data_IF_294799688355
#
_entry.id   IF_294799688355
#
_cell.length_a   1.000
_cell.length_b   1.000
_cell.length_c   1.000
_cell.angle_alpha   90.00
_cell.angle_beta   90.00
_cell.angle_gamma   90.00
#
_symmetry.space_group_name_H-M   'P 1'
#
loop_
_entity.id
_entity.type
_entity.pdbx_description
1 polymer ?
#
# COMPACT_ATOMS: atom_id res chain seq x y z
N UNK A 1 -32.76 24.24 8.05
CA UNK A 1 -32.34 23.30 7.37
C UNK A 1 -32.22 24.03 5.75
N UNK A 2 -30.91 24.39 5.02
CA UNK A 2 -30.94 24.44 3.60
C UNK A 2 -31.04 22.85 3.16
N UNK A 3 -31.63 22.61 2.32
CA UNK A 3 -31.46 21.84 1.35
C UNK A 3 -30.43 21.97 0.01
N UNK A 4 -29.42 21.94 0.36
CA UNK A 4 -28.64 21.78 -1.32
C UNK A 4 -28.97 20.85 -2.21
N UNK A 5 -29.92 21.55 -3.20
CA UNK A 5 -29.95 20.32 -3.97
C UNK A 5 -28.57 19.33 -4.74
N UNK A 6 -28.17 18.85 -4.41
CA UNK A 6 -27.09 18.27 -4.86
C UNK A 6 -27.18 17.70 -6.32
N UNK A 7 -27.57 18.36 -7.69
CA UNK A 7 -28.18 18.33 -8.91
C UNK A 7 -26.60 17.11 -9.45
N UNK A 8 -27.31 15.90 -9.32
CA UNK A 8 -26.64 15.13 -10.31
C UNK A 8 -25.90 15.19 -10.84
N UNK A 9 -24.27 14.50 -10.96
CA UNK A 9 -23.40 14.59 -12.19
C UNK A 9 -24.01 13.70 -13.39
N UNK A 10 -25.06 13.31 -13.34
CA UNK A 10 -25.82 12.22 -14.13
C UNK A 10 -27.15 12.97 -15.07
N UNK A 11 -27.89 14.36 -14.39
CA UNK A 11 -28.15 15.26 -14.68
C UNK A 11 -27.55 16.08 -15.53
N UNK A 12 -26.98 16.78 -15.24
CA UNK A 12 -25.93 17.94 -16.20
C UNK A 12 -25.40 16.79 -17.07
N UNK A 13 -24.55 15.98 -17.02
CA UNK A 13 -24.46 14.89 -18.38
C UNK A 13 -25.30 14.71 -18.99
N UNK A 14 -26.84 14.14 -18.94
CA UNK A 14 -28.11 14.45 -19.67
C UNK A 14 -28.59 15.50 -20.39
N UNK A 15 -28.28 16.45 -19.94
CA UNK A 15 -28.60 18.09 -20.21
C UNK A 15 -28.04 18.17 -21.42
N UNK A 16 -26.63 18.17 -21.16
CA UNK A 16 -25.36 18.61 -22.18
C UNK A 16 -25.58 17.27 -23.31
N UNK A 17 -26.02 16.19 -23.02
CA UNK A 17 -26.65 15.53 -24.57
C UNK A 17 -27.81 15.59 -25.31
N UNK A 18 -28.74 15.99 -24.50
CA UNK A 18 -29.90 16.54 -24.92
C UNK A 18 -30.00 17.86 -25.75
N UNK A 19 -28.88 18.66 -25.52
CA UNK A 19 -28.57 20.47 -26.35
C UNK A 19 -27.98 20.14 -27.44
N UNK A 20 -27.08 18.81 -27.55
CA UNK A 20 -26.32 18.14 -28.36
C UNK A 20 -27.20 17.60 -29.28
N UNK A 21 -27.88 16.95 -29.36
CA UNK A 21 -28.86 16.13 -29.94
C UNK A 21 -30.31 17.24 -30.80
N UNK A 22 -30.24 18.21 -30.00
CA UNK A 22 -31.16 19.31 -30.59
C UNK A 22 -30.43 20.22 -31.58
N UNK A 23 -29.17 20.52 -30.90
CA UNK A 23 -28.56 21.59 -32.12
C UNK A 23 -28.23 20.53 -33.54
N UNK A 24 -27.84 19.02 -33.46
CA UNK A 24 -27.80 18.14 -34.56
C UNK A 24 -29.17 18.33 -35.54
N UNK A 25 -30.58 18.07 -34.58
CA UNK A 25 -31.84 17.93 -35.39
C UNK A 25 -31.59 19.29 -36.19
N UNK A 26 -31.62 20.49 -35.54
CA UNK A 26 -31.98 21.46 -35.97
C UNK A 26 -30.58 22.06 -37.11
N UNK A 27 -29.77 20.70 -37.41
CA UNK A 27 -29.15 21.59 -38.24
C UNK A 27 -29.35 20.29 -39.66
N UNK A 28 -30.30 19.00 -39.12
CA UNK A 28 -30.78 18.27 -40.31
C UNK A 28 -32.14 19.13 -40.75
N UNK A 29 -32.73 19.78 -40.30
CA UNK A 29 -33.71 20.13 -40.66
C UNK A 29 -33.52 21.73 -41.70
N UNK A 30 -32.60 22.45 -41.15
CA UNK A 30 -31.68 23.38 -42.09
C UNK A 30 -30.97 23.00 -43.14
N UNK A 31 -30.51 21.50 -43.42
CA UNK A 31 -29.78 21.17 -44.57
C UNK A 31 -31.17 20.12 -45.47
N UNK A 32 -32.09 19.11 -44.68
CA UNK A 32 -32.93 19.07 -45.27
C UNK A 32 -33.44 20.36 -46.22
N UNK A 33 -34.03 21.05 -45.57
CA UNK A 33 -34.83 22.03 -45.93
C UNK A 33 -33.73 22.84 -47.46
N UNK A 34 -32.14 22.81 -47.45
CA UNK A 34 -31.73 23.36 -48.35
C UNK A 34 -32.16 22.35 -49.79
N UNK A 35 -32.59 21.65 -49.87
CA UNK A 35 -32.57 20.47 -50.83
C UNK A 35 -34.03 20.29 -51.83
N UNK A 36 -35.19 21.05 -51.06
CA UNK A 36 -36.44 21.64 -51.74
C UNK A 36 -36.45 22.38 -52.57
N UNK A 37 -36.92 22.23 -54.19
CA UNK A 37 -36.69 23.03 -55.11
C UNK A 37 -38.38 23.73 -54.89
N UNK A 38 -38.86 24.87 -54.70
CA UNK A 38 -40.12 25.28 -54.65
C UNK A 38 -40.30 26.89 -54.80
N UNK A 39 -41.30 27.24 -55.37
CA UNK A 39 -41.27 28.77 -55.64
C UNK A 39 -41.29 29.77 -54.37
N UNK A 40 -41.28 30.90 -54.53
CA UNK A 40 -40.93 31.79 -53.62
C UNK A 40 -42.47 32.49 -52.72
N UNK A 41 -42.91 31.79 -51.80
CA UNK A 41 -44.01 32.53 -51.01
C UNK A 41 -43.42 33.33 -50.32
N UNK A 42 -44.54 34.14 -49.92
CA UNK A 42 -43.96 35.23 -48.42
C UNK A 42 -45.39 35.39 -47.83
N UNK A 43 -44.85 34.34 -47.83
CA UNK A 43 -46.16 33.78 -46.13
C UNK A 43 -45.28 33.53 -44.72
N UNK A 44 -45.51 34.07 -44.05
CA UNK A 44 -45.01 33.88 -42.43
C UNK A 44 -44.27 32.97 -42.03
N UNK A 45 -45.35 32.12 -42.45
CA UNK A 45 -44.41 29.83 -42.23
C UNK A 45 -44.07 29.44 -43.41
N UNK A 46 -43.52 30.34 -44.64
CA UNK A 46 -43.29 29.80 -45.79
C UNK A 46 -42.05 29.01 -45.62
N UNK A 47 -41.78 28.27 -45.83
CA UNK A 47 -40.26 26.98 -45.64
C UNK A 47 -39.49 27.16 -47.38
N UNK A 48 -40.18 28.14 -48.09
CA UNK A 48 -39.00 27.57 -49.30
C UNK A 48 -38.47 28.85 -49.66
N UNK A 49 -37.50 29.96 -49.91
CA UNK A 49 -36.61 31.31 -49.74
C UNK A 49 -35.40 30.82 -49.85
N UNK A 50 -35.16 32.06 -51.05
CA UNK A 50 -33.77 32.10 -51.06
C UNK A 50 -32.59 32.81 -49.93
N UNK A 51 -31.54 32.27 -49.38
CA UNK A 51 -30.90 32.13 -48.30
C UNK A 51 -30.67 33.22 -47.80
N UNK A 52 -31.18 34.89 -48.32
CA UNK A 52 -30.99 36.11 -47.42
C UNK A 52 -31.04 36.63 -46.51
N UNK A 53 -32.83 36.11 -46.49
CA UNK A 53 -33.31 36.46 -45.21
C UNK A 53 -33.23 35.33 -44.25
N UNK A 54 -32.19 36.04 -43.12
CA UNK A 54 -32.60 34.87 -42.55
C UNK A 54 -33.98 35.09 -41.85
N UNK A 55 -34.38 33.98 -41.18
CA UNK A 55 -36.04 33.71 -41.30
C UNK A 55 -35.95 34.58 -39.48
N UNK A 56 -36.88 35.12 -39.48
CA UNK A 56 -37.43 35.23 -37.21
C UNK A 56 -36.69 34.31 -36.46
N UNK A 57 -36.89 33.19 -37.05
CA UNK A 57 -36.82 32.10 -36.19
C UNK A 57 -35.45 31.46 -35.74
N UNK A 58 -34.28 31.92 -36.32
CA UNK A 58 -32.93 31.90 -36.61
C UNK A 58 -32.49 32.55 -34.91
N UNK A 59 -33.10 33.78 -35.48
CA UNK A 59 -32.38 34.74 -34.56
C UNK A 59 -33.17 34.41 -33.33
N UNK A 60 -34.64 33.83 -33.08
CA UNK A 60 -35.26 33.23 -31.87
C UNK A 60 -33.85 32.01 -31.42
N UNK A 61 -33.96 31.28 -32.10
CA UNK A 61 -33.12 30.16 -31.61
C UNK A 61 -31.90 30.52 -31.14
N UNK A 62 -31.18 31.38 -31.87
CA UNK A 62 -29.42 31.67 -31.61
C UNK A 62 -29.81 32.28 -30.25
N UNK A 63 -30.99 33.58 -29.73
CA UNK A 63 -30.92 33.79 -28.38
C UNK A 63 -31.20 33.20 -27.23
N UNK A 64 -32.58 32.05 -27.58
CA UNK A 64 -32.33 31.13 -26.26
C UNK A 64 -31.12 30.67 -26.30
N UNK A 65 -30.37 29.63 -27.54
CA UNK A 65 -29.35 29.45 -27.32
C UNK A 65 -28.46 30.04 -26.40
N UNK A 66 -27.84 31.49 -26.71
CA UNK A 66 -27.13 32.05 -26.44
C UNK A 66 -27.76 32.39 -24.50
N UNK A 67 -29.17 32.27 -24.09
CA UNK A 67 -29.27 32.89 -22.88
C UNK A 67 -29.14 31.52 -22.02
N UNK A 68 -29.25 30.39 -22.74
CA UNK A 68 -28.61 29.01 -22.38
C UNK A 68 -27.34 28.94 -21.71
N UNK A 69 -26.65 29.29 -22.67
CA UNK A 69 -24.68 29.33 -22.56
C UNK A 69 -24.49 30.68 -21.54
N UNK A 70 -25.55 31.53 -21.32
CA UNK A 70 -25.02 32.49 -20.27
C UNK A 70 -25.57 31.76 -18.87
N UNK A 71 -26.29 31.34 -18.51
CA UNK A 71 -27.14 30.92 -17.43
C UNK A 71 -26.18 29.94 -17.10
N UNK A 72 -25.40 28.81 -18.16
CA UNK A 72 -24.57 28.17 -17.33
C UNK A 72 -23.24 28.64 -16.81
N UNK A 73 -22.55 29.56 -17.92
CA UNK A 73 -21.47 30.20 -17.44
C UNK A 73 -21.78 31.19 -15.61
N UNK A 74 -22.81 31.52 -15.78
CA UNK A 74 -23.37 32.35 -14.25
C UNK A 74 -22.74 31.33 -13.18
N UNK A 75 -23.79 29.88 -13.32
CA UNK A 75 -23.69 29.32 -12.55
C UNK A 75 -22.68 28.16 -12.41
N UNK A 76 -21.83 28.05 -13.81
CA UNK A 76 -20.67 27.93 -13.60
C UNK A 76 -19.30 28.88 -12.79
N UNK A 77 -19.30 29.94 -12.84
CA UNK A 77 -18.54 31.72 -12.29
C UNK A 77 -18.83 30.81 -10.68
N UNK A 78 -20.20 31.04 -10.36
CA UNK A 78 -21.13 30.98 -9.11
C UNK A 78 -20.48 29.53 -8.38
N UNK A 79 -20.29 28.81 -8.78
CA UNK A 79 -20.06 27.33 -8.26
C UNK A 79 -18.24 27.68 -7.93
N UNK A 80 -17.92 28.42 -8.88
CA UNK A 80 -16.13 28.23 -8.50
C UNK A 80 -15.77 29.80 -7.80
N UNK A 81 -17.01 30.39 -7.54
CA UNK A 81 -16.74 31.43 -6.32
C UNK A 81 -17.30 31.56 -4.92
N UNK A 82 -18.65 30.57 -5.32
CA UNK A 82 -19.63 30.16 -3.75
C UNK A 82 -19.41 28.66 -3.12
N UNK A 83 -18.76 28.21 -3.86
CA UNK A 83 -17.73 26.63 -3.22
C UNK A 83 -16.29 26.60 -1.94
N UNK A 84 -16.34 27.71 -1.25
CA UNK A 84 -15.34 27.18 0.12
C UNK A 84 -16.69 27.26 0.91
N UNK A 85 -17.41 26.50 1.28
CA UNK A 85 -17.75 26.23 2.47
C UNK A 85 -17.02 25.58 3.18
N UNK A 86 -16.40 26.64 4.20
CA UNK A 86 -15.29 25.76 5.15
C UNK A 86 -16.12 24.78 6.09
N UNK A 87 -15.35 23.52 5.59
CA UNK A 87 -15.85 22.28 6.79
C UNK A 87 -15.41 22.77 7.82
N UNK A 88 -16.68 22.48 8.92
CA UNK A 88 -16.17 22.57 10.17
C UNK A 88 -15.05 21.94 10.54
N UNK A 89 -13.69 22.37 10.82
CA UNK A 89 -13.17 21.89 11.65
C UNK A 89 -13.33 20.80 12.52
N UNK A 90 -12.80 19.26 11.91
CA UNK A 90 -13.17 18.25 12.47
C UNK A 90 -12.34 18.26 14.04
N UNK A 91 -13.25 17.58 14.97
CA UNK A 91 -12.88 17.59 15.85
C UNK A 91 -11.28 17.48 16.55
N UNK A 92 -10.20 17.81 17.04
CA UNK A 92 -8.63 17.58 16.85
C UNK A 92 -8.23 16.36 17.22
N UNK A 93 -9.18 15.27 17.66
CA UNK A 93 -8.85 13.76 17.42
C UNK A 93 -9.63 13.65 16.32
N UNK A 94 -10.58 13.81 15.60
CA UNK A 94 -10.84 13.46 14.46
C UNK A 94 -9.91 13.33 13.48
N UNK A 95 -9.30 14.68 13.06
CA UNK A 95 -8.15 15.26 12.25
C UNK A 95 -7.17 14.39 12.67
N UNK A 96 -6.83 14.05 13.86
CA UNK A 96 -5.59 13.15 13.96
C UNK A 96 -5.81 11.87 13.56
N UNK A 97 -7.09 11.06 13.78
CA UNK A 97 -7.45 9.48 13.43
C UNK A 97 -7.33 9.55 12.20
N UNK A 98 -7.78 10.43 11.21
CA UNK A 98 -7.56 10.65 9.85
C UNK A 98 -5.97 10.44 9.04
N UNK A 99 -5.26 11.11 10.23
CA UNK A 99 -3.99 11.44 9.62
C UNK A 99 -3.32 9.79 9.85
N UNK A 100 -3.67 9.46 11.19
CA UNK A 100 -3.21 7.87 11.45
C UNK A 100 -3.50 7.06 10.32
N UNK A 101 -4.73 7.05 10.31
CA UNK A 101 -5.35 6.17 9.23
C UNK A 101 -5.22 6.51 7.63
N UNK A 102 -4.58 7.31 7.44
CA UNK A 102 -3.68 7.71 5.74
C UNK A 102 -2.32 7.52 6.27
N UNK A 103 -1.54 7.36 7.41
CA UNK A 103 -0.34 6.69 7.84
C UNK A 103 -0.73 5.55 7.80
N UNK A 104 -1.63 4.41 8.57
CA UNK A 104 -1.91 3.50 8.30
C UNK A 104 -2.35 2.50 6.41
N UNK A 105 -2.52 3.62 6.32
CA UNK A 105 -2.79 3.43 4.20
C UNK A 105 -1.50 3.22 3.81
N UNK A 106 -0.66 4.56 4.00
CA UNK A 106 0.66 4.43 3.62
C UNK A 106 1.72 3.23 3.41
N UNK A 107 1.47 2.44 4.85
CA UNK A 107 2.34 1.48 5.18
C UNK A 107 1.71 0.47 4.58
N UNK A 108 0.62 0.13 4.41
CA UNK A 108 0.23 -0.85 3.07
C UNK A 108 0.19 -0.42 1.63
N UNK A 109 1.79 -0.37 1.39
CA UNK A 109 2.15 0.37 -0.10
C UNK A 109 2.37 -0.80 -0.72
N UNK A 110 1.68 -1.46 -0.88
CA UNK A 110 1.59 -2.79 -1.65
C UNK A 110 -0.13 -2.77 -2.68
N UNK A 111 0.03 -3.04 -4.19
CA UNK A 111 -0.89 -3.65 -4.68
C UNK A 111 -1.16 -4.91 -4.35
N UNK A 112 -2.10 -6.04 -3.26
CA UNK A 112 -2.08 -7.12 -3.06
C UNK A 112 -3.26 -7.31 -4.25
N UNK A 113 -3.05 -8.79 -4.34
CA UNK A 113 -4.12 -9.31 -5.60
C UNK A 113 -5.29 -9.18 -4.31
N UNK A 114 -6.91 -9.61 -4.82
CA UNK A 114 -7.72 -9.71 -3.84
C UNK A 114 -8.22 -10.91 -2.62
N UNK A 115 -7.68 -11.93 -3.80
CA UNK A 115 -7.23 -13.40 -2.86
C UNK A 115 -5.12 -13.14 -2.71
N UNK A 116 -4.79 -12.93 -1.53
CA UNK A 116 -3.66 -13.80 -1.83
C UNK A 116 -3.50 -14.97 -1.80
N UNK A 117 -2.74 -15.98 -2.75
CA UNK A 117 -2.88 -17.48 -1.99
C UNK A 117 -1.73 -17.76 -1.43
N UNK A 118 -0.93 -17.05 -0.79
CA UNK A 118 0.22 -17.18 0.54
C UNK A 118 -0.50 -17.01 2.11
N UNK A 119 -2.19 -16.76 1.58
CA UNK A 119 -2.82 -16.46 2.88
C UNK A 119 -4.28 -17.39 2.86
N UNK A 120 -4.35 -18.39 1.84
CA UNK A 120 -5.36 -19.24 1.98
C UNK A 120 -5.70 -20.60 2.85
N UNK A 121 -4.61 -20.49 3.44
CA UNK A 121 -4.84 -21.62 4.82
C UNK A 121 -4.56 -21.36 6.11
N UNK A 122 -3.63 -22.05 6.61
CA UNK A 122 -3.92 -21.85 8.41
C UNK A 122 -2.86 -20.89 9.05
N UNK A 123 -3.00 -20.15 8.73
CA UNK A 123 -2.02 -18.99 9.12
C UNK A 123 -1.49 -18.71 10.96
N UNK A 124 -0.38 -18.46 10.88
CA UNK A 124 -0.19 -18.06 12.75
C UNK A 124 -0.72 -16.81 13.06
N UNK A 125 -1.15 -17.21 14.30
CA UNK A 125 -2.17 -16.17 14.80
C UNK A 125 -1.26 -14.74 14.99
N UNK A 126 0.20 -14.57 14.60
CA UNK A 126 0.51 -12.94 14.37
C UNK A 126 0.15 -12.31 13.44
N UNK A 127 -0.29 -13.00 12.28
CA UNK A 127 -1.02 -11.90 11.04
C UNK A 127 -2.14 -11.53 11.54
N UNK A 128 -3.26 -11.73 12.47
CA UNK A 128 -4.07 -11.72 12.98
C UNK A 128 -4.31 -9.85 13.61
N UNK A 129 -3.13 -9.99 14.36
CA UNK A 129 -2.49 -8.84 15.15
C UNK A 129 -1.67 -7.70 14.33
N UNK A 130 -0.77 -8.49 13.89
CA UNK A 130 0.20 -7.76 13.05
C UNK A 130 0.34 -8.30 11.32
N UNK A 131 0.41 -7.11 10.86
CA UNK A 131 0.55 -6.99 9.55
C UNK A 131 1.31 -8.06 8.52
N UNK A 132 1.08 -8.66 7.35
CA UNK A 132 2.08 -9.25 6.68
C UNK A 132 3.81 -8.84 6.32
N UNK A 133 3.55 -7.39 6.48
CA UNK A 133 4.80 -6.65 6.55
C UNK A 133 5.11 -5.77 8.24
N UNK A 134 5.23 -6.87 9.27
CA UNK A 134 5.34 -6.18 10.55
C UNK A 134 6.45 -5.40 10.88
N UNK A 135 7.61 -5.16 10.34
CA UNK A 135 8.60 -4.85 9.90
C UNK A 135 8.39 -3.14 9.61
N UNK A 136 7.87 -2.38 10.39
CA UNK A 136 8.12 -0.84 9.92
C UNK A 136 8.98 0.11 10.35
N UNK A 137 9.79 0.10 11.73
CA UNK A 137 10.16 0.96 12.61
C UNK A 137 11.65 1.43 12.29
N UNK A 138 12.15 0.80 11.29
CA UNK A 138 13.93 0.50 10.84
C UNK A 138 14.08 0.52 9.39
N UNK A 139 13.42 1.89 8.86
CA UNK A 139 13.57 2.35 7.31
C UNK A 139 14.57 1.28 6.40
N UNK A 140 15.71 1.28 6.51
CA UNK A 140 17.07 0.92 6.06
C UNK A 140 16.69 -0.82 6.37
N UNK A 141 16.39 -1.43 6.99
CA UNK A 141 16.24 -3.33 7.05
C UNK A 141 15.06 -3.48 6.80
N UNK A 142 13.88 -2.55 6.68
CA UNK A 142 12.46 -2.70 6.68
C UNK A 142 11.96 -3.91 5.45
N UNK A 143 12.61 -3.56 4.27
CA UNK A 143 12.53 -4.52 3.31
C UNK A 143 12.75 -5.63 3.37
N UNK A 144 14.21 -5.76 3.79
CA UNK A 144 14.86 -6.72 3.95
C UNK A 144 14.16 -7.52 4.90
N UNK A 145 13.58 -7.66 6.12
CA UNK A 145 12.82 -7.81 7.20
C UNK A 145 11.72 -8.82 6.79
N UNK A 146 11.22 -7.85 5.87
CA UNK A 146 9.71 -8.27 5.17
C UNK A 146 9.85 -9.22 4.62
N UNK A 147 11.18 -8.95 3.28
CA UNK A 147 11.22 -9.99 2.62
C UNK A 147 11.27 -11.67 3.57
N UNK A 148 11.70 -11.58 4.31
CA UNK A 148 12.27 -12.91 5.13
C UNK A 148 10.85 -13.41 5.77
N UNK A 149 9.68 -12.87 5.97
CA UNK A 149 8.30 -13.05 6.52
C UNK A 149 7.81 -14.05 5.22
N UNK A 150 8.35 -14.16 4.07
CA UNK A 150 8.11 -15.09 3.18
C UNK A 150 8.64 -16.60 3.06
N UNK A 151 9.84 -16.57 3.53
CA UNK A 151 10.84 -18.11 3.97
C UNK A 151 10.43 -18.57 5.25
N UNK A 152 10.49 -17.25 6.05
CA UNK A 152 10.51 -18.01 7.85
C UNK A 152 9.45 -17.43 8.34
N UNK A 153 9.16 -18.62 9.48
CA UNK A 153 8.15 -18.53 10.16
C UNK A 153 8.28 -17.27 11.32
N UNK A 154 7.26 -16.48 11.75
CA UNK A 154 7.75 -15.60 12.49
C UNK A 154 8.28 -15.82 13.66
N UNK A 155 7.83 -17.32 14.73
CA UNK A 155 9.15 -17.63 15.71
C UNK A 155 10.07 -18.14 15.57
N UNK A 156 10.45 -18.68 14.76
CA UNK A 156 11.89 -18.50 14.21
C UNK A 156 13.01 -17.39 14.21
N UNK A 157 12.77 -16.12 13.98
CA UNK A 157 13.08 -15.32 14.32
C UNK A 157 12.97 -14.70 16.02
N UNK A 158 11.93 -14.81 16.09
CA UNK A 158 11.29 -14.08 17.26
C UNK A 158 10.77 -14.88 18.86
N UNK A 159 11.31 -15.86 18.70
CA UNK A 159 11.54 -17.02 19.92
C UNK A 159 12.21 -16.34 20.83
N UNK A 160 12.24 -16.16 22.35
CA UNK A 160 12.87 -16.14 23.29
C UNK A 160 14.01 -17.02 24.09
N UNK A 161 15.19 -17.15 23.39
CA UNK A 161 15.97 -18.29 23.65
C UNK A 161 16.40 -18.21 25.41
N UNK A 162 15.63 -17.25 26.47
CA UNK A 162 15.74 -17.27 27.38
C UNK A 162 14.63 -18.52 28.00
N UNK A 163 13.42 -18.83 27.19
CA UNK A 163 12.65 -19.64 27.64
C UNK A 163 12.64 -21.04 26.92
N UNK A 164 13.01 -20.92 25.34
CA UNK A 164 13.63 -21.75 24.75
C UNK A 164 14.37 -21.92 24.33
N UNK A 165 15.49 -22.92 25.01
CA UNK A 165 16.81 -22.54 24.52
C UNK A 165 16.92 -23.08 23.04
N UNK A 166 17.57 -22.67 22.13
CA UNK A 166 17.54 -22.68 20.56
C UNK A 166 18.63 -24.25 20.00
N UNK A 167 19.17 -24.79 21.37
CA UNK A 167 19.35 -26.39 21.37
C UNK A 167 18.16 -27.60 21.99
N UNK A 168 17.03 -26.97 22.11
CA UNK A 168 15.74 -27.48 22.11
C UNK A 168 15.08 -27.39 20.67
N UNK A 169 15.12 -26.53 20.24
CA UNK A 169 14.53 -26.28 18.83
C UNK A 169 14.98 -26.87 17.36
N UNK A 170 13.99 -27.46 16.91
CA UNK A 170 14.29 -28.00 15.73
C UNK A 170 13.47 -27.03 14.49
N UNK A 171 14.45 -26.86 13.50
CA UNK A 171 14.01 -25.96 12.24
C UNK A 171 13.18 -26.86 10.82
N UNK A 172 11.97 -26.59 10.55
CA UNK A 172 11.03 -27.63 9.23
C UNK A 172 10.80 -27.00 8.79
N UNK A 173 10.89 -27.10 7.46
CA UNK A 173 9.29 -26.80 6.08
C UNK A 173 8.20 -26.77 6.92
N UNK A 174 7.60 -25.89 6.42
CA UNK A 174 5.76 -25.95 7.02
C UNK A 174 5.06 -25.20 6.31
N UNK A 175 4.41 -25.72 5.10
CA UNK A 175 3.14 -24.97 4.30
C UNK A 175 2.20 -24.81 4.91
N UNK A 176 1.71 -23.29 5.21
CA UNK A 176 0.38 -22.79 5.80
C UNK A 176 -0.35 -22.80 5.20
N UNK A 177 -0.22 -22.73 3.76
CA UNK A 177 -1.05 -21.77 2.51
C UNK A 177 -2.48 -23.43 2.55
N UNK A 178 -2.30 -24.58 2.54
CA UNK A 178 -2.46 -25.84 2.07
C UNK A 178 -3.26 -26.18 1.05
N UNK A 179 -2.28 -25.45 0.34
CA UNK A 179 -2.01 -25.89 -1.53
C UNK A 179 -1.30 -26.93 -1.17
N UNK A 180 -1.68 -28.22 -2.29
CA UNK A 180 -0.81 -29.18 -2.05
C UNK A 180 0.65 -28.84 -3.10
N UNK A 181 1.70 -29.28 -3.20
CA UNK A 181 2.84 -28.77 -3.64
C UNK A 181 3.90 -30.29 -3.94
N UNK A 182 4.74 -30.29 -5.14
CA UNK A 182 5.26 -31.83 -5.36
C UNK A 182 7.00 -31.08 -5.04
N UNK A 183 7.27 -30.36 -5.62
CA UNK A 183 8.29 -29.79 -6.03
C UNK A 183 8.96 -29.72 -4.34
N UNK A 184 10.25 -29.39 -4.15
CA UNK A 184 11.17 -28.61 -3.47
C UNK A 184 10.32 -27.39 -2.45
N UNK A 185 10.74 -26.89 -1.50
CA UNK A 185 10.29 -25.45 -1.13
C UNK A 185 11.53 -24.45 -2.15
N UNK A 186 10.67 -23.68 -2.49
CA UNK A 186 11.72 -22.46 -2.93
C UNK A 186 13.17 -21.91 -2.21
N UNK A 187 13.93 -21.89 -3.44
CA UNK A 187 15.18 -20.84 -2.71
C UNK A 187 16.32 -22.34 -2.53
N UNK A 188 16.65 -23.78 -2.27
CA UNK A 188 17.06 -24.38 -1.67
C UNK A 188 18.75 -24.29 -2.87
N UNK A 189 18.25 -24.18 -4.30
CA UNK A 189 19.32 -24.57 -5.38
C UNK A 189 19.10 -23.39 -6.24
N UNK A 190 20.26 -23.27 -6.91
CA UNK A 190 20.46 -21.93 -8.16
C UNK A 190 20.57 -22.91 -9.25
N UNK A 191 20.20 -22.66 -10.53
CA UNK A 191 20.41 -23.48 -11.68
C UNK A 191 21.79 -23.60 -12.26
N UNK A 192 22.75 -24.33 -12.38
CA UNK A 192 24.15 -24.31 -12.99
C UNK A 192 24.41 -23.85 -13.73
N UNK A 193 23.03 -23.60 -14.92
CA UNK A 193 23.52 -22.70 -16.15
C UNK A 193 23.46 -21.21 -16.40
N UNK A 194 22.22 -20.73 -15.80
CA UNK A 194 21.94 -19.42 -15.70
C UNK A 194 21.81 -18.89 -14.20
N UNK A 195 22.49 -19.29 -13.46
CA UNK A 195 22.63 -18.86 -11.87
C UNK A 195 21.45 -18.41 -11.20
N UNK A 196 20.23 -18.20 -11.74
CA UNK A 196 19.11 -18.04 -10.81
C UNK A 196 18.71 -19.27 -10.26
N UNK A 197 17.60 -18.66 -8.77
CA UNK A 197 17.42 -19.98 -8.05
C UNK A 197 16.23 -21.04 -8.92
N UNK A 198 16.53 -21.94 -8.85
CA UNK A 198 15.52 -23.37 -9.43
C UNK A 198 14.28 -22.83 -8.89
N UNK A 199 13.51 -23.11 -10.48
CA UNK A 199 12.09 -23.44 -10.30
C UNK A 199 11.29 -24.30 -9.73
N UNK A 200 9.91 -23.92 -8.90
CA UNK A 200 9.63 -25.05 -8.26
C UNK A 200 7.99 -24.70 -8.03
N UNK A 201 7.25 -25.73 -7.54
CA UNK A 201 5.94 -25.41 -7.25
C UNK A 201 5.50 -24.91 -5.76
N UNK A 202 6.38 -25.15 -5.05
CA UNK A 202 6.84 -24.52 -3.39
C UNK A 202 7.18 -23.43 -3.06
N UNK A 203 6.42 -22.54 -3.44
CA UNK A 203 6.59 -21.42 -2.92
C UNK A 203 6.08 -20.70 -1.38
N UNK A 204 5.25 -21.58 -0.97
CA UNK A 204 3.93 -22.08 -0.04
C UNK A 204 5.03 -22.32 1.28
N UNK A 205 6.22 -23.17 1.61
CA UNK A 205 6.59 -22.93 2.78
C UNK A 205 7.15 -22.76 3.47
N UNK A 206 7.22 -22.37 4.28
CA UNK A 206 8.52 -21.63 5.21
C UNK A 206 9.19 -22.57 6.05
N UNK A 207 10.43 -21.78 6.58
CA UNK A 207 11.49 -22.28 7.83
C UNK A 207 10.46 -21.81 9.17
N UNK A 208 10.03 -23.01 9.72
CA UNK A 208 9.30 -23.03 11.19
C UNK A 208 9.98 -23.37 11.86
N UNK A 209 9.56 -22.63 13.41
CA UNK A 209 10.34 -23.21 14.67
C UNK A 209 9.75 -24.62 15.52
N UNK A 210 10.13 -25.78 15.62
CA UNK A 210 9.25 -26.91 16.52
C UNK A 210 10.35 -26.75 17.83
N UNK A 211 10.01 -27.39 18.55
CA UNK A 211 10.41 -27.56 20.19
C UNK A 211 9.54 -28.88 20.59
N UNK A 212 10.57 -29.28 21.28
CA UNK A 212 10.13 -30.92 22.27
C UNK A 212 9.56 -30.36 23.41
N UNK A 213 8.39 -30.67 23.28
CA UNK A 213 7.51 -30.69 24.44
C UNK A 213 6.68 -32.11 25.49
N UNK A 214 7.29 -32.59 26.60
CA UNK A 214 6.95 -33.62 26.59
C UNK A 214 7.38 -34.72 26.27
N UNK A 215 8.50 -34.70 25.19
CA UNK A 215 9.26 -35.45 24.41
C UNK A 215 8.44 -35.42 23.02
N UNK A 216 7.52 -34.65 22.48
CA UNK A 216 6.53 -34.95 21.71
C UNK A 216 7.44 -32.97 20.86
N UNK A 217 7.66 -33.71 19.41
CA UNK A 217 7.74 -32.23 18.65
C UNK A 217 6.53 -31.30 18.49
N UNK A 218 6.54 -30.03 19.18
CA UNK A 218 5.33 -29.34 18.55
C UNK A 218 6.05 -28.04 17.90
N UNK A 219 4.43 -27.10 17.32
CA UNK A 219 5.61 -26.51 16.50
C UNK A 219 5.11 -24.65 17.73
N UNK A 220 5.83 -23.87 17.49
CA UNK A 220 6.12 -22.87 18.59
C UNK A 220 5.46 -21.66 18.49
N UNK A 221 4.89 -21.73 16.81
CA UNK A 221 3.98 -21.06 16.34
C UNK A 221 2.30 -21.25 16.37
N UNK A 222 1.14 -20.65 16.90
CA UNK A 222 0.47 -20.64 17.57
C UNK A 222 -0.37 -20.49 15.97
N UNK A 223 -1.44 -21.09 15.34
CA UNK A 223 -1.85 -21.26 14.20
C UNK A 223 -3.20 -20.92 14.63
N UNK A 224 -3.79 -20.46 13.62
CA UNK A 224 -5.41 -19.68 13.38
C UNK A 224 -6.21 -21.24 14.24
N UNK A 225 -5.96 -22.03 13.77
CA UNK A 225 -6.87 -22.97 13.94
C UNK A 225 -7.05 -23.73 15.44
N UNK A 226 -5.37 -22.95 15.99
CA UNK A 226 -5.89 -23.56 17.03
C UNK A 226 -7.13 -22.94 18.14
N UNK A 227 -7.66 -24.11 19.28
CA UNK A 227 -8.91 -23.79 20.00
C UNK A 227 -8.40 -22.34 21.00
N UNK A 228 -7.86 -22.10 21.28
CA UNK A 228 -7.34 -20.60 22.48
C UNK A 228 -7.03 -19.89 20.59
N UNK A 229 -6.71 -20.18 19.61
CA UNK A 229 -7.06 -18.49 18.85
C UNK A 229 -7.97 -18.24 18.15
N UNK A 230 -9.12 -19.56 17.65
CA UNK A 230 -10.32 -19.54 17.18
C UNK A 230 -10.93 -18.44 18.41
N UNK A 231 -11.21 -18.88 19.59
CA UNK A 231 -11.70 -18.14 20.68
C UNK A 231 -11.76 -17.22 20.85
N UNK A 232 -10.07 -16.45 20.88
CA UNK A 232 -9.78 -15.07 20.76
C UNK A 232 -10.05 -14.44 19.67
N UNK A 233 -10.08 -14.84 17.96
CA UNK A 233 -10.65 -14.76 17.02
C UNK A 233 -11.94 -13.85 17.33
N UNK A 234 -13.22 -14.74 17.75
CA UNK A 234 -14.12 -14.78 18.15
C UNK A 234 -14.69 -13.49 19.30
N UNK A 235 -13.94 -13.61 19.81
CA UNK A 235 -14.05 -12.49 21.17
C UNK A 235 -13.68 -11.35 21.39
N UNK A 236 -12.64 -10.81 19.81
CA UNK A 236 -11.93 -10.20 20.06
C UNK A 236 -12.25 -8.70 20.31
N UNK A 237 -13.40 -8.67 19.77
CA UNK A 237 -14.09 -7.26 19.12
C UNK A 237 -15.13 -7.27 20.89
N UNK A 238 -15.40 -8.02 21.48
CA UNK A 238 -15.72 -7.79 22.96
C UNK A 238 -14.97 -7.67 24.21
N UNK A 239 -13.57 -8.06 24.01
CA UNK A 239 -12.71 -7.75 24.89
C UNK A 239 -12.52 -6.60 25.27
N UNK A 240 -12.63 -6.28 26.68
CA UNK A 240 -12.23 -5.25 27.48
C UNK A 240 -10.63 -5.08 27.12
N UNK A 241 -10.21 -3.84 27.00
CA UNK A 241 -8.57 -3.39 27.20
C UNK A 241 -7.93 -4.29 28.05
N UNK A 242 -7.97 -4.78 29.55
CA UNK A 242 -7.35 -5.81 30.10
C UNK A 242 -7.47 -6.60 29.94
N UNK A 243 -8.60 -7.45 29.25
CA UNK A 243 -8.26 -8.45 29.39
C UNK A 243 -7.89 -8.74 27.22
N UNK A 244 -7.98 -8.28 26.59
CA UNK A 244 -7.35 -7.63 25.76
C UNK A 244 -5.44 -8.38 25.41
N UNK A 245 -4.94 -6.87 26.91
CA UNK A 245 -3.73 -7.02 27.29
C UNK A 245 -3.16 -8.50 27.87
N UNK A 246 -4.00 -9.32 28.96
CA UNK A 246 -3.69 -10.40 29.37
C UNK A 246 -3.68 -11.67 28.28
N UNK A 247 -4.60 -11.24 26.98
CA UNK A 247 -4.39 -12.79 25.90
C UNK A 247 -2.75 -12.21 25.24
N UNK A 248 -3.03 -11.29 24.90
CA UNK A 248 -1.50 -10.53 24.63
C UNK A 248 -0.48 -10.97 25.16
N UNK A 249 -0.37 -10.56 26.53
CA UNK A 249 0.15 -11.25 27.39
C UNK A 249 0.83 -12.87 27.48
N UNK A 250 -0.20 -13.73 27.16
CA UNK A 250 -0.25 -14.99 26.64
C UNK A 250 0.45 -15.11 25.42
N UNK A 251 0.03 -14.91 24.33
CA UNK A 251 0.52 -15.05 23.24
C UNK A 251 1.74 -14.43 22.98
N UNK A 252 2.42 -13.79 23.46
CA UNK A 252 3.36 -13.46 23.57
C UNK A 252 4.36 -13.61 24.87
N UNK A 253 4.62 -14.60 25.46
CA UNK A 253 4.90 -15.56 26.54
C UNK A 253 6.24 -16.16 25.96
N UNK A 254 6.14 -16.27 24.82
CA UNK A 254 7.46 -17.27 24.57
C UNK A 254 8.06 -15.58 23.58
N UNK A 255 7.78 -14.81 23.25
CA UNK A 255 7.65 -14.32 22.46
C UNK A 255 9.12 -13.21 22.50
N UNK A 256 10.02 -12.90 22.11
CA UNK A 256 11.30 -11.69 22.11
C UNK A 256 11.03 -10.46 21.37
N UNK A 257 10.80 -9.35 21.90
CA UNK A 257 10.34 -8.08 20.71
C UNK A 257 11.11 -8.00 19.90
N UNK A 258 12.29 -8.29 20.01
CA UNK A 258 13.61 -8.12 18.96
C UNK A 258 13.99 -9.65 18.87
N UNK A 259 13.80 -9.96 16.73
CA UNK A 259 14.23 -10.78 16.88
C UNK A 259 15.37 -11.28 16.13
N UNK A 260 15.97 -12.28 16.04
CA UNK A 260 16.93 -12.89 15.76
C UNK A 260 18.12 -11.64 14.99
N UNK A 261 19.73 -11.18 14.95
CA UNK A 261 19.89 -10.33 13.98
C UNK A 261 20.44 -11.62 12.87
N UNK A 262 20.75 -10.43 12.33
CA UNK A 262 21.44 -11.71 10.81
C UNK A 262 22.35 -12.49 10.91
N UNK A 263 23.13 -11.91 11.61
CA UNK A 263 24.49 -12.67 11.86
C UNK A 263 24.30 -13.85 12.68
N UNK A 264 23.06 -14.37 13.37
CA UNK A 264 22.74 -15.52 13.74
C UNK A 264 22.47 -16.53 12.61
N UNK A 265 21.49 -16.32 11.83
CA UNK A 265 21.29 -17.02 10.40
C UNK A 265 22.46 -17.21 9.57
N UNK A 266 23.02 -15.97 9.58
CA UNK A 266 23.91 -15.77 8.25
C UNK A 266 25.46 -15.91 8.61
N UNK A 267 25.75 -16.93 9.39
CA UNK A 267 27.18 -17.11 9.62
C UNK A 267 27.49 -18.51 9.16
N UNK A 268 28.96 -18.91 9.15
CA UNK A 268 29.32 -20.45 8.69
C UNK A 268 28.42 -21.02 9.43
N UNK A 269 28.49 -22.02 8.51
CA UNK A 269 27.11 -23.45 8.97
C UNK A 269 27.48 -23.73 10.00
N UNK A 270 28.26 -24.51 10.91
CA UNK A 270 28.87 -24.77 12.68
C UNK A 270 28.43 -23.99 13.35
N UNK A 271 27.99 -22.56 13.18
CA UNK A 271 28.06 -21.13 13.79
C UNK A 271 26.27 -20.70 13.49
N UNK A 272 25.54 -21.37 12.14
CA UNK A 272 24.48 -21.15 12.09
C UNK A 272 23.38 -21.13 12.92
N UNK A 273 22.54 -20.38 12.88
CA UNK A 273 21.22 -20.78 13.77
C UNK A 273 20.38 -21.97 12.79
N UNK A 274 20.26 -21.75 10.98
CA UNK A 274 19.35 -22.58 10.42
C UNK A 274 20.18 -23.49 9.81
N UNK A 275 20.10 -24.63 10.21
CA UNK A 275 20.94 -25.67 9.67
C UNK A 275 20.71 -26.03 8.25
N UNK A 276 21.19 -25.34 7.38
CA UNK A 276 20.77 -25.14 5.81
C UNK A 276 20.89 -26.25 5.28
N UNK A 277 21.84 -27.10 5.34
CA UNK A 277 22.18 -28.65 4.97
C UNK A 277 21.07 -29.44 5.21
N UNK A 278 20.75 -29.14 7.09
CA UNK A 278 19.64 -30.17 7.08
C UNK A 278 18.62 -30.06 6.67
N UNK A 279 18.27 -28.94 5.96
CA UNK A 279 16.49 -28.32 4.86
C UNK A 279 16.94 -28.30 3.89
N UNK A 280 17.65 -29.06 3.51
CA UNK A 280 18.00 -29.50 1.97
C UNK A 280 18.54 -28.35 1.06
N UNK A 281 19.60 -27.49 1.75
CA UNK A 281 19.75 -26.22 0.84
C UNK A 281 21.45 -26.83 0.42
N UNK A 282 21.55 -26.43 -0.96
CA UNK A 282 22.67 -26.72 -1.84
C UNK A 282 24.04 -25.97 -1.30
N UNK A 283 24.80 -27.01 -1.73
CA UNK A 283 26.54 -26.19 -1.00
C UNK A 283 26.56 -25.03 -1.41
N UNK A 284 25.97 -24.21 -2.70
CA UNK A 284 26.48 -23.14 -3.44
C UNK A 284 25.41 -22.15 -2.87
N UNK A 285 23.95 -22.73 -2.72
CA UNK A 285 23.31 -21.87 -1.81
C UNK A 285 23.46 -21.40 -0.59
N UNK A 286 24.30 -22.18 0.28
CA UNK A 286 24.73 -22.07 1.57
C UNK A 286 25.67 -20.96 1.40
N UNK A 287 27.11 -21.52 0.62
CA UNK A 287 27.72 -20.16 0.45
C UNK A 287 27.35 -18.96 0.18
N UNK A 288 25.89 -19.28 -0.75
CA UNK A 288 25.98 -17.47 -1.24
C UNK A 288 24.93 -16.81 0.12
N UNK A 289 24.16 -17.90 1.07
CA UNK A 289 23.03 -17.51 1.64
C UNK A 289 24.04 -16.90 3.45
N UNK A 290 25.45 -17.61 3.75
CA UNK A 290 26.07 -17.53 4.22
C UNK A 290 27.39 -16.24 4.47
N UNK A 291 27.47 -15.73 3.25
CA UNK A 291 28.43 -15.16 2.66
C UNK A 291 28.14 -13.84 1.75
N UNK A 292 26.87 -13.31 2.85
CA UNK A 292 26.46 -12.06 1.82
C UNK A 292 26.89 -10.97 2.95
N UNK A 293 27.50 -9.79 1.54
CA UNK A 293 28.05 -8.58 2.21
C UNK A 293 26.54 -7.58 2.76
N UNK A 294 25.62 -7.84 2.44
CA UNK A 294 24.60 -7.04 3.41
C UNK A 294 24.66 -6.58 4.50
N UNK A 295 24.84 -8.12 5.46
CA UNK A 295 25.10 -8.06 6.70
C UNK A 295 26.50 -7.55 6.94
N UNK A 296 27.44 -7.76 6.43
CA UNK A 296 28.44 -6.44 7.13
C UNK A 296 28.05 -5.18 7.04
N UNK A 297 27.38 -4.82 5.97
CA UNK A 297 26.62 -3.41 6.10
C UNK A 297 25.72 -2.98 6.87
N UNK A 298 24.62 -3.62 6.82
CA UNK A 298 23.76 -3.63 8.02
C UNK A 298 24.14 -3.66 9.51
N UNK A 299 24.99 -4.35 9.77
CA UNK A 299 26.18 -4.49 10.85
C UNK A 299 26.97 -2.88 11.39
N UNK A 300 27.69 -2.46 10.27
CA UNK A 300 28.94 -1.72 10.48
C UNK A 300 28.08 -0.07 10.07
N UNK A 301 27.36 -0.32 9.15
CA UNK A 301 26.97 1.05 8.53
C UNK A 301 25.32 1.49 9.23
N UNK A 302 25.42 2.70 10.61
CA UNK A 302 24.46 3.13 10.67
C UNK A 302 23.82 4.31 9.96
N UNK A 303 24.94 4.90 9.23
CA UNK A 303 24.91 6.02 8.13
C UNK A 303 25.38 5.24 6.66
N UNK A 304 24.81 5.40 5.53
CA UNK A 304 25.03 5.21 4.25
C UNK A 304 25.73 6.51 3.87
N UNK A 305 26.75 6.99 3.89
CA UNK A 305 27.44 8.08 3.04
C UNK A 305 27.79 7.25 1.49
N UNK A 306 26.86 8.12 0.46
CA UNK A 306 27.21 8.03 -0.89
C UNK A 306 28.53 8.86 -1.11
N UNK A 307 29.40 8.59 -1.68
CA UNK A 307 31.02 8.87 -1.96
C UNK A 307 30.55 10.04 -3.16
N UNK A 308 30.65 10.97 -2.42
CA UNK A 308 30.46 12.72 -3.10
C UNK A 308 31.12 12.73 -4.50
N UNK A 309 32.08 11.67 -5.29
CA UNK A 309 32.49 11.23 -6.33
C UNK A 309 31.60 11.11 -7.40
N UNK A 310 30.21 10.43 -6.83
CA UNK A 310 29.32 10.04 -7.65
C UNK A 310 28.51 10.92 -7.79
N UNK A 311 28.57 12.62 -7.26
CA UNK A 311 28.11 13.73 -7.41
C UNK A 311 28.20 14.85 -8.76
N UNK A 312 28.31 14.24 -9.79
CA UNK A 312 28.21 15.85 -10.76
C UNK A 312 28.14 17.15 -10.30
N UNK A 313 28.57 18.26 -10.81
CA UNK A 313 28.71 19.36 -9.96
C UNK A 313 26.44 19.88 -9.91
N UNK A 314 26.09 19.12 -10.79
CA UNK A 314 24.73 20.03 -11.08
C UNK A 314 23.94 18.80 -9.82
N UNK A 315 24.70 17.82 -9.10
CA UNK A 315 23.94 17.47 -7.95
C UNK A 315 24.61 17.31 -6.63
N UNK A 316 25.94 18.31 -7.06
CA UNK A 316 26.17 18.78 -5.37
C UNK A 316 25.11 19.70 -5.15
N UNK A 317 24.73 20.40 -5.97
CA UNK A 317 23.48 21.80 -5.41
C UNK A 317 22.62 21.11 -4.31
N UNK A 318 22.17 19.48 -4.99
CA UNK A 318 21.00 19.06 -4.54
C UNK A 318 21.13 18.10 -3.39
N UNK A 319 22.92 18.12 -2.80
CA UNK A 319 23.02 17.44 -1.62
C UNK A 319 21.75 17.79 -0.34
N UNK A 320 21.51 18.60 -0.35
CA UNK A 320 20.27 19.04 0.50
C UNK A 320 19.37 17.94 0.80
N UNK A 321 18.89 17.42 -0.41
CA UNK A 321 17.84 17.14 -1.13
C UNK A 321 17.99 14.97 -0.68
N UNK A 322 19.49 14.58 -0.74
CA UNK A 322 19.54 13.36 -1.08
C UNK A 322 20.04 13.14 0.41
N UNK A 323 20.74 14.11 1.43
CA UNK A 323 21.10 13.42 2.04
C UNK A 323 19.95 13.92 3.53
N UNK A 324 19.05 14.23 2.74
CA UNK A 324 18.10 15.05 4.22
C UNK A 324 18.86 16.39 4.85
N UNK A 325 18.03 17.74 5.71
CA UNK A 325 18.37 18.50 5.92
C UNK A 325 18.41 17.61 6.81
N UNK A 326 19.23 18.21 8.24
CA UNK A 326 19.83 18.15 9.92
C UNK A 326 18.37 19.06 10.38
N UNK A 327 17.78 19.76 9.98
CA UNK A 327 17.08 20.65 10.55
C UNK A 327 15.80 19.89 10.35
N UNK A 328 15.20 19.31 11.80
CA UNK A 328 13.53 19.10 11.18
C UNK A 328 12.95 19.68 10.61
N UNK A 329 12.17 18.75 9.69
CA UNK A 329 11.25 20.23 8.71
C UNK A 329 9.98 19.84 9.54
N UNK A 330 9.36 21.15 9.32
CA UNK A 330 8.01 21.46 10.03
C UNK A 330 6.85 20.26 9.83
N UNK A 331 6.19 19.68 10.76
CA UNK A 331 5.08 18.51 10.46
C UNK A 331 3.92 19.09 9.30
N UNK A 332 4.02 17.90 8.69
CA UNK A 332 3.32 18.49 7.35
C UNK A 332 1.83 18.47 7.73
N UNK A 333 1.07 19.41 7.07
CA UNK A 333 -0.13 20.00 6.90
C UNK A 333 -0.94 18.56 6.55
N UNK A 334 -2.64 18.46 6.51
CA UNK A 334 -2.98 17.20 6.17
C UNK A 334 -3.57 17.31 4.35
N UNK A 335 -3.70 18.93 3.92
CA UNK A 335 -3.68 19.37 3.09
C UNK A 335 -2.23 19.11 2.29
N UNK A 336 -0.96 19.05 2.77
CA UNK A 336 0.51 18.59 2.41
C UNK A 336 0.41 17.03 2.08
N UNK A 337 -0.28 16.32 2.98
CA UNK A 337 0.02 14.99 2.85
C UNK A 337 -0.83 14.39 2.32
N UNK A 338 -2.21 14.63 1.63
CA UNK A 338 -2.66 14.91 0.65
C UNK A 338 -2.36 14.69 -0.79
N UNK A 339 -1.16 16.12 -0.76
CA UNK A 339 -0.94 16.07 -2.17
C UNK A 339 0.39 15.59 -2.26
N UNK A 340 1.22 15.47 -1.58
CA UNK A 340 2.46 14.26 -1.22
C UNK A 340 2.51 13.32 -0.17
N UNK A 341 1.97 12.15 -0.01
CA UNK A 341 2.14 11.17 0.77
C UNK A 341 3.55 11.03 1.28
N UNK A 342 4.45 11.36 0.65
CA UNK A 342 5.55 11.39 1.36
C UNK A 342 6.04 12.32 2.56
N UNK A 343 5.76 13.06 2.04
CA UNK A 343 6.02 14.55 3.31
C UNK A 343 5.97 14.10 4.49
N UNK A 344 5.26 13.16 4.86
CA UNK A 344 5.09 12.28 6.63
C UNK A 344 6.19 11.64 6.88
N UNK A 345 6.79 10.73 5.92
CA UNK A 345 7.73 10.17 5.96
C UNK A 345 8.93 10.99 6.57
N UNK A 346 9.54 12.38 5.40
CA UNK A 346 10.51 12.72 5.84
C UNK A 346 10.58 13.37 6.94
N UNK A 347 9.61 14.30 7.46
CA UNK A 347 9.23 14.62 8.39
C UNK A 347 9.73 13.73 10.46
N UNK A 348 9.57 12.31 9.67
CA UNK A 348 9.45 11.49 10.98
C UNK A 348 11.12 10.59 11.01
N UNK A 349 11.42 10.71 9.52
CA UNK A 349 12.70 9.65 9.75
C UNK A 349 14.05 10.57 9.02
N UNK A 350 13.90 11.44 8.61
CA UNK A 350 15.46 12.76 8.11
C UNK A 350 15.57 13.36 9.00
N UNK A 351 15.58 13.55 10.32
CA UNK A 351 16.00 13.81 11.59
C UNK A 351 16.81 13.10 12.53
N UNK A 352 18.47 13.51 12.29
CA UNK A 352 18.76 12.33 13.18
C UNK A 352 18.55 13.14 14.37
N UNK A 353 18.61 12.11 15.53
CA UNK A 353 18.95 12.31 16.68
C UNK A 353 19.64 12.77 17.33
N UNK A 354 19.70 14.03 18.01
CA UNK A 354 20.97 14.87 18.32
C UNK A 354 21.78 13.97 19.16
N UNK A 355 22.79 13.86 19.09
CA UNK A 355 23.68 13.06 19.70
C UNK A 355 23.30 13.30 21.56
N UNK A 356 23.19 12.52 22.08
CA UNK A 356 23.50 12.96 23.81
C UNK A 356 24.44 14.01 24.29
N UNK A 357 24.83 14.95 24.87
CA UNK A 357 25.77 15.60 25.77
C UNK A 357 26.82 14.98 25.94
N UNK A 358 27.67 14.08 25.51
CA UNK A 358 28.66 13.91 26.29
C UNK A 358 29.17 14.10 27.92
N UNK A 359 29.22 13.61 28.80
CA UNK A 359 29.60 14.49 30.10
C UNK A 359 30.92 14.77 30.14
#
# INVERSE_FOLDING_TARGET
>A
MHHTVELDSTFIALAVVMLLLFAIAVLIIIDHKARIPGEIRRDLFSISGLRRNHPVWAWMVSFLLWTIIAVLLVSSVYSMIGGHEEKPEAPKLLAKLDIERQKERIKHFHNLPKVDPLTLGKRPICYTCHSEYPHAKKPMIRTLLNMHTQFVGCMTCHTDDRKVPESTMTLRWLNYSGIDVKGKPYGLDVDPATGFLQETDDYYSKIVAYTNLNGREALLEITEDAPEAQEFIKLRSQLSDQDMGSIKKAFHSQVNPVGRFCTRCHAVEKDSYIPFRALGFSDKRIAALTNVNIVGITQKYKEFYIPTIFLDDASKSRQGVLFGTSEKAPEPSAEEMKRDPRSWWRNSFDTPSKPAATP
#
